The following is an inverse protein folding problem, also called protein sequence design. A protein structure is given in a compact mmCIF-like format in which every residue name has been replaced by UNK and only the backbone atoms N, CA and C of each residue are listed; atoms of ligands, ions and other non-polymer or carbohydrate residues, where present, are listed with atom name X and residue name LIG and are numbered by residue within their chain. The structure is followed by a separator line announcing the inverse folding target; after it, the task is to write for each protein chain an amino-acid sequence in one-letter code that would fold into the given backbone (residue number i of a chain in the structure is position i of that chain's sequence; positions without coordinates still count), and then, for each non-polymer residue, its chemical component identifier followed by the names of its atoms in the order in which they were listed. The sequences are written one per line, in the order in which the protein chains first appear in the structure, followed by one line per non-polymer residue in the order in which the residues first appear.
data_IF_608288179358
#
_entry.id   IF_608288179358
#
_cell.length_a   1.000
_cell.length_b   1.000
_cell.length_c   1.000
_cell.angle_alpha   90.00
_cell.angle_beta   90.00
_cell.angle_gamma   90.00
#
_symmetry.space_group_name_H-M   'P 1'
#
loop_
_entity.id
_entity.type
_entity.pdbx_description
1 polymer ?
#
# COMPACT_ATOMS: atom_id res chain seq x y z
N UNK A 1 3.36 -0.40 -16.43
CA UNK A 1 3.41 -0.96 -15.19
C UNK A 1 4.36 -0.43 -14.23
N UNK A 2 5.35 0.35 -14.62
CA UNK A 2 6.49 0.94 -13.96
C UNK A 2 6.33 1.94 -13.23
N UNK A 3 5.72 3.11 -14.07
CA UNK A 3 5.66 4.36 -13.49
C UNK A 3 4.30 4.23 -11.73
N UNK A 4 2.76 3.20 -12.22
CA UNK A 4 2.09 3.04 -11.34
C UNK A 4 2.86 2.72 -9.97
N UNK A 5 3.45 1.55 -10.05
CA UNK A 5 4.23 1.17 -8.89
C UNK A 5 5.32 2.17 -8.16
N UNK A 6 5.96 3.01 -8.91
CA UNK A 6 6.77 4.11 -8.57
C UNK A 6 6.07 4.56 -7.76
N UNK A 7 4.41 5.54 -8.18
CA UNK A 7 3.56 5.81 -6.97
C UNK A 7 3.04 4.94 -5.85
N UNK A 8 3.10 3.56 -5.94
CA UNK A 8 2.22 2.96 -5.26
C UNK A 8 3.33 3.06 -3.78
N UNK A 9 5.01 2.89 -4.16
CA UNK A 9 5.84 3.12 -3.53
C UNK A 9 5.73 4.32 -2.46
N UNK A 10 6.26 5.31 -3.48
CA UNK A 10 5.99 6.97 -2.62
C UNK A 10 5.01 6.90 -1.56
N UNK A 11 3.82 6.65 -2.24
CA UNK A 11 2.57 6.89 -1.13
C UNK A 11 2.65 6.03 -0.18
N UNK A 12 3.24 4.88 -0.73
CA UNK A 12 3.49 4.06 0.84
C UNK A 12 4.18 4.51 1.83
N UNK A 13 5.56 4.68 1.29
CA UNK A 13 6.58 5.63 2.40
C UNK A 13 6.01 6.95 2.79
N UNK A 14 5.27 7.83 2.47
CA UNK A 14 4.37 8.73 3.18
C UNK A 14 3.69 8.38 3.93
N UNK A 15 2.97 6.77 3.78
CA UNK A 15 2.00 6.53 5.13
C UNK A 15 3.02 6.56 6.15
N UNK A 16 4.13 5.53 6.05
CA UNK A 16 4.76 5.47 6.82
C UNK A 16 5.30 5.84 7.71
N UNK A 17 5.79 7.20 7.16
CA UNK A 17 6.55 8.04 7.56
C UNK A 17 5.83 8.76 8.76
N UNK A 18 4.11 8.95 8.05
CA UNK A 18 3.41 10.24 8.52
C UNK A 18 2.76 9.34 9.76
N UNK A 19 3.04 8.18 9.71
CA UNK A 19 2.16 6.95 10.88
C UNK A 19 3.40 6.68 12.10
N UNK A 20 4.46 6.93 11.75
CA UNK A 20 5.70 6.61 12.86
C UNK A 20 5.83 8.26 13.44
N UNK A 21 5.73 9.17 12.57
CA UNK A 21 5.90 10.58 13.08
C UNK A 21 5.15 11.24 14.10
N UNK A 22 3.34 10.91 13.69
CA UNK A 22 2.09 11.72 14.40
C UNK A 22 1.64 10.37 15.41
N UNK A 23 1.87 9.01 15.29
CA UNK A 23 1.29 8.18 16.17
C UNK A 23 2.39 7.73 17.29
N UNK A 24 3.28 7.28 16.56
CA UNK A 24 4.19 7.35 18.46
C UNK A 24 4.90 8.32 19.19
N UNK A 25 4.01 9.66 18.89
CA UNK A 25 4.32 10.90 19.74
C UNK A 25 2.82 11.06 20.61
N UNK A 26 1.66 10.23 20.38
CA UNK A 26 0.61 10.88 20.47
C UNK A 26 -0.21 9.65 21.36
N UNK A 27 -0.06 8.33 20.89
CA UNK A 27 -1.14 6.95 21.45
C UNK A 27 -0.34 6.00 22.35
N UNK A 28 0.22 6.06 23.28
CA UNK A 28 0.38 5.22 24.29
C UNK A 28 -0.02 4.23 24.98
N UNK A 29 -1.59 4.04 24.49
CA UNK A 29 -2.67 2.75 25.49
C UNK A 29 -3.21 2.07 24.24
N UNK A 30 -3.26 2.42 23.19
CA UNK A 30 -3.79 2.10 22.20
C UNK A 30 -3.21 1.58 20.77
N UNK A 31 -2.23 0.27 21.66
CA UNK A 31 -1.80 -0.27 20.31
C UNK A 31 -2.04 -1.14 18.89
N UNK A 32 -2.91 -2.09 18.95
CA UNK A 32 -3.29 -2.92 18.50
C UNK A 32 -3.63 -2.49 16.81
N UNK A 33 -4.78 -1.48 16.61
CA UNK A 33 -5.19 -0.95 15.46
C UNK A 33 -3.52 -0.20 14.83
N UNK A 34 -3.21 0.48 15.37
CA UNK A 34 -2.17 1.41 14.71
C UNK A 34 -1.21 0.24 14.52
N UNK A 35 -0.85 -1.04 15.29
CA UNK A 35 0.55 -1.84 14.96
C UNK A 35 0.20 -2.82 13.69
N UNK A 36 -1.52 -3.19 13.35
CA UNK A 36 -1.87 -3.76 12.51
C UNK A 36 -1.96 -2.72 11.01
N UNK A 37 -2.01 -1.34 10.98
CA UNK A 37 -2.29 -0.08 10.08
C UNK A 37 -0.41 -0.48 9.73
N UNK A 38 0.65 -0.24 10.63
CA UNK A 38 1.76 -0.09 10.14
C UNK A 38 2.38 -1.62 9.55
N UNK A 39 2.08 -2.41 10.10
CA UNK A 39 2.46 -4.00 9.87
C UNK A 39 1.70 -3.88 8.31
N UNK A 40 0.62 -3.48 8.03
CA UNK A 40 0.82 -3.99 6.84
C UNK A 40 1.02 -2.73 5.69
N UNK A 41 1.50 -1.71 6.45
CA UNK A 41 2.42 -0.36 4.98
C UNK A 41 3.38 -0.90 4.79
N UNK A 42 3.78 -1.59 6.02
CA UNK A 42 5.66 -1.96 5.57
C UNK A 42 5.51 -2.95 4.90
N UNK A 43 4.88 -3.90 5.23
CA UNK A 43 4.53 -5.15 4.66
C UNK A 43 4.44 -5.00 2.87
N UNK A 44 3.60 -4.35 2.92
CA UNK A 44 3.52 -3.64 1.57
C UNK A 44 4.26 -2.57 0.24
N UNK A 45 4.96 -1.94 1.41
CA UNK A 45 6.30 -0.99 0.88
C UNK A 45 7.33 -1.82 0.96
N UNK A 46 7.51 -2.95 1.48
CA UNK A 46 8.66 -3.93 1.42
C UNK A 46 8.54 -4.75 0.00
N UNK A 47 7.52 -5.44 -0.12
CA UNK A 47 7.15 -5.72 -1.28
C UNK A 47 7.05 -5.51 -2.53
N UNK A 48 6.54 -4.19 -2.89
CA UNK A 48 6.50 -3.22 -4.22
C UNK A 48 7.96 -3.14 -4.32
N UNK A 49 8.51 -2.52 -3.00
CA UNK A 49 10.33 -2.20 -3.54
C UNK A 49 10.90 -3.16 -3.71
N UNK A 50 10.45 -4.09 -3.22
CA UNK A 50 11.47 -5.18 -4.13
C UNK A 50 10.89 -5.60 -5.29
N UNK A 51 9.67 -5.44 -5.59
CA UNK A 51 9.39 -5.69 -7.40
C UNK A 51 9.65 -4.71 -7.96
N UNK A 52 9.69 -3.75 -7.37
CA UNK A 52 10.68 -2.15 -8.17
C UNK A 52 12.01 -2.72 -8.59
N UNK A 53 12.70 -2.78 -7.47
CA UNK A 53 14.27 -2.86 -7.58
C UNK A 53 14.60 -3.68 -8.34
N UNK A 54 13.71 -5.39 -8.26
CA UNK A 54 13.92 -6.50 -9.41
C UNK A 54 13.45 -5.52 -10.93
N UNK A 55 12.51 -5.21 -11.08
CA UNK A 55 12.24 -4.86 -12.38
C UNK A 55 13.28 -4.17 -13.18
N UNK A 56 13.82 -3.15 -12.40
CA UNK A 56 15.26 -1.94 -12.47
C UNK A 56 16.48 -2.88 -12.79
N UNK A 57 16.83 -3.98 -11.80
CA UNK A 57 18.16 -4.69 -12.12
C UNK A 57 18.03 -5.58 -13.15
N UNK A 58 16.07 -5.91 -13.79
CA UNK A 58 16.16 -6.88 -14.68
C UNK A 58 15.22 -6.79 -15.11
N UNK A 59 15.62 -5.97 -16.51
CA UNK A 59 14.59 -5.35 -17.74
C UNK A 59 14.01 -6.11 -18.42
N UNK A 60 14.30 -7.34 -18.87
CA UNK A 60 13.97 -8.21 -19.28
C UNK A 60 12.88 -9.21 -18.86
N UNK A 61 12.94 -9.18 -17.74
CA UNK A 61 12.18 -9.68 -16.50
C UNK A 61 10.78 -8.98 -16.28
N UNK A 62 10.75 -7.82 -16.59
CA UNK A 62 10.10 -6.74 -16.79
C UNK A 62 8.63 -7.56 -17.65
N UNK A 63 9.27 -7.53 -18.69
CA UNK A 63 8.28 -8.39 -19.82
C UNK A 63 7.52 -9.55 -19.62
N UNK A 64 8.15 -10.82 -18.45
CA UNK A 64 7.26 -11.57 -18.29
C UNK A 64 6.95 -11.51 -16.76
N UNK A 65 7.35 -11.14 -15.90
CA UNK A 65 6.64 -10.84 -14.54
C UNK A 65 5.44 -9.67 -14.41
N UNK A 66 4.75 -8.95 -15.56
CA UNK A 66 3.75 -8.34 -15.81
C UNK A 66 2.54 -9.38 -16.54
N UNK A 67 2.96 -10.58 -16.79
CA UNK A 67 1.98 -11.71 -17.49
C UNK A 67 2.24 -13.09 -16.60
N UNK A 68 2.31 -12.67 -15.38
CA UNK A 68 2.45 -14.21 -14.34
C UNK A 68 0.99 -13.47 -13.35
N UNK A 69 0.47 -14.66 -13.22
CA UNK A 69 -0.90 -14.44 -12.18
C UNK A 69 0.12 -14.20 -10.92
N UNK A 70 1.23 -14.03 -10.43
CA UNK A 70 1.68 -13.52 -9.38
C UNK A 70 1.45 -12.18 -9.41
N UNK A 71 1.40 -11.61 -10.11
CA UNK A 71 1.44 -9.56 -9.93
C UNK A 71 -0.25 -9.79 -9.64
N UNK A 72 -0.98 -10.54 -10.21
CA UNK A 72 -2.42 -10.24 -9.87
C UNK A 72 -2.37 -10.45 -8.52
N UNK A 73 -2.14 -11.22 -8.23
CA UNK A 73 -2.57 -11.98 -7.05
C UNK A 73 -2.18 -11.05 -5.99
N UNK A 74 -0.63 -10.27 -6.45
CA UNK A 74 -0.23 -10.03 -5.16
C UNK A 74 -0.79 -8.33 -4.82
N UNK A 75 -1.34 -8.14 -6.08
CA UNK A 75 -2.09 -6.54 -5.85
C UNK A 75 -3.70 -6.22 -5.65
N UNK A 76 -4.29 -7.76 -5.54
CA UNK A 76 -5.90 -8.04 -5.09
C UNK A 76 -5.10 -8.44 -3.65
N UNK A 77 -4.34 -9.27 -3.19
CA UNK A 77 -3.86 -9.03 -1.86
C UNK A 77 -3.45 -8.08 -1.11
N UNK A 78 -2.16 -7.09 -1.82
CA UNK A 78 -1.98 -5.78 -1.04
C UNK A 78 -3.32 -4.77 -1.19
N UNK A 79 -3.98 -4.77 -1.82
CA UNK A 79 -5.62 -4.35 -2.06
C UNK A 79 -6.52 -4.16 -1.00
N UNK A 80 -6.63 -5.84 -0.45
CA UNK A 80 -7.62 -5.97 0.65
C UNK A 80 -6.64 -5.65 1.62
N UNK A 81 -5.76 -5.99 1.64
CA UNK A 81 -4.84 -5.46 3.20
C UNK A 81 -4.80 -4.23 3.48
N UNK A 82 -4.56 -3.75 2.69
CA UNK A 82 -4.39 -1.71 2.91
C UNK A 82 -5.54 -1.33 2.91
N UNK A 83 -6.93 -1.88 2.38
CA UNK A 83 -7.96 -1.57 2.31
C UNK A 83 -8.64 -1.63 4.18
N UNK A 84 -8.55 -2.69 4.56
CA UNK A 84 -8.94 -3.17 5.76
C UNK A 84 -8.43 -2.31 6.81
N UNK A 85 -7.21 -2.56 6.45
CA UNK A 85 -5.82 -1.65 7.63
C UNK A 85 -6.42 -0.03 7.69
N UNK A 86 -6.67 0.61 6.53
CA UNK A 86 -6.61 1.83 6.41
C UNK A 86 -8.20 1.96 6.80
N UNK A 87 -9.35 1.28 6.62
CA UNK A 87 -10.73 1.58 7.49
C UNK A 87 -10.82 1.11 8.69
N UNK A 88 -10.10 0.21 9.37
CA UNK A 88 -9.79 0.15 10.79
C UNK A 88 -9.15 1.38 11.27
N UNK A 89 -8.49 1.88 11.09
CA UNK A 89 -7.25 2.92 11.84
C UNK A 89 -8.69 4.20 11.13
N UNK A 90 -9.23 4.48 10.13
CA UNK A 90 -9.84 5.86 9.84
C UNK A 90 -10.62 5.70 10.76
N UNK A 91 -11.79 4.82 11.21
CA UNK A 91 -12.90 4.59 11.97
C UNK A 91 -11.80 4.82 13.62
N UNK A 92 -11.08 4.14 13.85
CA UNK A 92 -10.74 5.01 14.91
C UNK A 92 -9.85 5.95 15.44
N UNK A 93 -9.40 6.69 14.65
CA UNK A 93 -8.57 8.48 14.10
C UNK A 93 -9.90 9.43 14.28
N UNK A 94 -10.60 8.56 13.28
CA UNK A 94 -12.40 9.47 13.35
C UNK A 94 -12.22 10.39 15.08
N UNK A 95 -12.49 9.20 15.57
CA UNK A 95 -13.00 10.42 17.06
C UNK A 95 -12.08 11.16 17.70
N UNK A 96 -10.93 11.29 16.84
CA UNK A 96 -10.20 12.08 17.61
C UNK A 96 -9.77 13.45 16.52
N UNK A 97 -9.93 14.61 16.89
CA UNK A 97 -10.44 15.78 16.38
C UNK A 97 -8.74 16.00 15.47
N UNK A 98 -8.13 15.46 15.15
CA UNK A 98 -6.77 15.88 14.58
C UNK A 98 -6.59 15.30 13.31
N UNK A 99 -6.98 16.59 12.51
CA UNK A 99 -6.75 16.42 11.02
C UNK A 99 -5.62 15.89 10.02
N UNK A 100 -4.42 16.06 10.99
CA UNK A 100 -3.22 15.21 10.09
C UNK A 100 -2.83 13.92 10.41
N UNK A 101 -3.59 13.22 11.81
CA UNK A 101 -3.67 11.58 11.70
C UNK A 101 -4.44 11.17 10.81
N UNK A 102 -5.82 11.79 10.75
CA UNK A 102 -7.04 11.56 9.68
C UNK A 102 -6.85 11.88 7.97
N UNK A 103 -5.22 12.44 7.78
CA UNK A 103 -4.43 12.68 6.86
C UNK A 103 -3.77 10.95 6.00
N UNK A 104 -3.22 10.83 7.18
CA UNK A 104 -2.58 9.58 6.92
C UNK A 104 -3.59 8.19 6.80
N UNK A 105 -4.78 8.13 7.55
CA UNK A 105 -5.49 7.06 7.24
C UNK A 105 -6.19 7.41 5.55
N UNK A 106 -6.68 8.46 4.95
CA UNK A 106 -6.95 8.90 3.89
C UNK A 106 -6.08 8.75 2.95
N UNK A 107 -4.95 8.92 3.09
CA UNK A 107 -3.36 8.29 1.95
C UNK A 107 -3.34 6.68 1.81
N UNK A 108 -3.64 5.82 3.20
CA UNK A 108 -3.51 4.97 3.00
C UNK A 108 -4.99 4.33 2.17
N UNK A 109 -6.00 5.05 2.37
CA UNK A 109 -7.55 4.99 1.51
C UNK A 109 -7.13 5.05 0.08
N UNK A 110 -6.32 5.75 -0.05
CA UNK A 110 -5.72 6.68 -1.69
C UNK A 110 -4.86 5.46 -2.47
N UNK A 111 -3.99 5.22 -1.39
CA UNK A 111 -2.91 3.60 -1.18
C UNK A 111 -3.50 2.57 -1.62
N UNK A 112 -5.18 2.08 -1.14
CA UNK A 112 -5.67 1.31 -1.64
C UNK A 112 -6.11 1.24 -2.80
N UNK A 113 -6.74 2.40 -3.23
CA UNK A 113 -7.41 2.67 -4.61
C UNK A 113 -6.52 2.21 -5.85
N UNK A 114 -5.07 2.96 -5.50
CA UNK A 114 -4.11 2.49 -6.48
C UNK A 114 -4.14 1.26 -6.48
N UNK A 115 -3.55 0.41 -5.75
CA UNK A 115 -3.41 -1.01 -6.08
C UNK A 115 -4.79 -1.86 -6.69
N UNK A 116 -6.11 -1.16 -6.11
CA UNK A 116 -7.26 -1.67 -7.10
C UNK A 116 -7.15 -1.77 -8.22
N UNK A 117 -6.42 -0.40 -8.58
CA UNK A 117 -6.54 -0.14 -10.35
C UNK A 117 -5.53 -1.05 -11.36
N UNK A 118 -4.43 -1.09 -10.00
CA UNK A 118 -2.78 -2.02 -10.38
C UNK A 118 -3.58 -3.25 -10.81
N UNK A 119 -4.08 -3.78 -9.50
CA UNK A 119 -4.83 -5.40 -10.34
C UNK A 119 -5.94 -5.30 -11.39
N UNK A 120 -6.40 -4.41 -11.57
CA UNK A 120 -7.65 -4.33 -12.75
C UNK A 120 -6.72 -4.42 -14.33
N UNK A 121 -5.75 -3.33 -13.63
CA UNK A 121 -4.50 -3.53 -15.06
C UNK A 121 -4.22 -4.79 -15.31
N UNK A 122 -3.25 -5.14 -14.18
CA UNK A 122 -2.75 -6.58 -14.04
C UNK A 122 -3.91 -8.21 -14.63
N UNK A 123 -4.74 -7.47 -14.64
CA UNK A 123 -6.22 -8.55 -14.82
C UNK A 123 -6.46 -8.69 -16.33
N UNK A 124 -6.62 -7.21 -16.94
CA UNK A 124 -6.42 -6.98 -18.37
C UNK A 124 -5.28 -7.33 -19.20
N UNK A 125 -4.05 -6.96 -18.50
CA UNK A 125 -3.32 -7.29 -19.05
C UNK A 125 -3.13 -9.35 -19.14
N UNK A 126 -3.26 -9.94 -17.99
CA UNK A 126 -3.51 -11.31 -18.35
C UNK A 126 -4.31 -12.11 -19.13
N UNK A 127 -5.57 -11.51 -19.30
CA UNK A 127 -6.59 -11.69 -20.28
C UNK A 127 -6.54 -11.52 -22.02
N UNK A 128 -5.24 -10.31 -22.30
CA UNK A 128 -5.12 -9.86 -23.34
C UNK A 128 -4.16 -10.80 -24.18
N UNK A 129 -3.66 -11.67 -23.49
CA UNK A 129 -2.75 -12.71 -24.00
C UNK A 129 -3.31 -13.74 -24.69
#
# INVERSE_FOLDING_TARGET
PGILKLFEVLIAGTCLFLALFYTYRRYPNDYSVYEFYLATITAVLVASGCLLISCLLSLSTASILTKTLFELVYHCVAFALTFAASLVFYFDVKNYRQNSILAGAVLGLILSILYLISSVFAFRSYRGL
#
